data_IF_724955415224
#
_entry.id   IF_724955415224
#
_cell.length_a   1.000
_cell.length_b   1.000
_cell.length_c   1.000
_cell.angle_alpha   90.00
_cell.angle_beta   90.00
_cell.angle_gamma   90.00
#
_symmetry.space_group_name_H-M   'P 1'
#
loop_
_entity.id
_entity.type
_entity.pdbx_description
1 polymer ?
#
# COMPACT_ATOMS: atom_id res chain seq x y z
N UNK A 1 51.08 -12.22 5.13
CA UNK A 1 50.25 -12.53 3.48
C UNK A 1 49.22 -12.98 4.08
N UNK A 2 48.75 -13.95 5.16
CA UNK A 2 47.22 -14.02 5.28
C UNK A 2 46.14 -12.46 5.14
N UNK A 3 46.96 -11.85 5.82
CA UNK A 3 45.97 -10.27 6.23
C UNK A 3 46.23 -9.97 4.63
N UNK A 4 47.13 -9.22 4.32
CA UNK A 4 46.97 -8.84 3.06
C UNK A 4 45.99 -9.44 1.69
N UNK A 5 45.81 -10.28 1.69
CA UNK A 5 45.23 -11.63 1.06
C UNK A 5 43.71 -10.83 1.47
N UNK A 6 43.33 -11.41 3.03
CA UNK A 6 41.54 -10.77 3.29
C UNK A 6 41.56 -9.28 2.68
N UNK A 7 42.41 -8.41 2.90
CA UNK A 7 42.55 -6.60 2.26
C UNK A 7 41.76 -6.77 0.99
N UNK A 8 42.90 -7.70 0.09
CA UNK A 8 42.94 -7.15 -1.59
C UNK A 8 41.56 -7.89 -1.48
N UNK A 9 40.86 -9.10 -1.59
CA UNK A 9 39.80 -9.61 -1.69
C UNK A 9 38.30 -8.91 -0.70
N UNK A 10 38.81 -8.17 -0.28
CA UNK A 10 37.30 -7.23 0.70
C UNK A 10 37.54 -5.77 -0.35
N UNK A 11 38.53 -5.23 -0.96
CA UNK A 11 38.95 -4.39 -2.01
C UNK A 11 38.53 -4.91 -3.60
N UNK A 12 38.62 -5.90 -3.47
CA UNK A 12 37.97 -6.14 -4.45
C UNK A 12 35.89 -6.58 -4.85
N UNK A 13 35.38 -6.88 -3.28
CA UNK A 13 34.56 -7.29 -3.39
C UNK A 13 33.63 -6.08 -3.28
N UNK A 14 34.13 -4.68 -2.74
CA UNK A 14 33.53 -3.40 -3.02
C UNK A 14 33.68 -2.88 -4.47
N UNK A 15 34.02 -3.37 -5.21
CA UNK A 15 33.70 -3.41 -6.54
C UNK A 15 32.68 -3.87 -7.20
N UNK A 16 32.33 -5.28 -6.70
CA UNK A 16 31.04 -5.98 -7.19
C UNK A 16 30.21 -5.75 -6.23
N UNK A 17 30.17 -5.80 -5.47
CA UNK A 17 28.85 -5.83 -4.29
C UNK A 17 28.22 -4.10 -3.85
N UNK A 18 27.07 -3.96 -4.34
CA UNK A 18 27.16 -2.52 -4.05
C UNK A 18 25.69 -2.32 -2.50
N UNK A 19 25.36 -1.38 -2.26
CA UNK A 19 24.23 -1.03 -1.40
C UNK A 19 23.30 0.15 -1.55
N UNK A 20 22.64 0.04 -1.62
CA UNK A 20 21.40 1.01 -2.33
C UNK A 20 19.77 1.07 -2.19
N UNK A 21 19.12 1.71 -0.83
CA UNK A 21 17.86 1.86 -0.55
C UNK A 21 17.96 0.64 0.19
N UNK A 22 18.43 -0.04 0.97
CA UNK A 22 18.23 -1.22 1.55
C UNK A 22 18.47 -2.58 0.91
N UNK A 23 18.77 -2.32 -0.30
CA UNK A 23 19.19 -3.81 -1.35
C UNK A 23 20.66 -4.10 -1.40
N UNK A 24 21.14 -5.07 -1.75
CA UNK A 24 22.80 -5.42 -2.00
C UNK A 24 22.72 -5.58 -3.43
N UNK A 25 23.57 -5.21 -4.03
CA UNK A 25 23.67 -5.82 -5.42
C UNK A 25 24.88 -5.98 -5.84
N UNK A 26 24.76 -6.89 -6.77
CA UNK A 26 26.10 -7.44 -6.86
C UNK A 26 26.04 -7.30 -9.00
N UNK A 27 26.97 -7.09 -8.96
CA UNK A 27 27.95 -6.38 -10.34
C UNK A 27 26.91 -5.35 -11.38
N UNK A 28 25.55 -4.60 -10.62
CA UNK A 28 24.97 -4.25 -10.98
C UNK A 28 23.56 -4.90 -11.90
N UNK A 29 23.88 -5.97 -11.60
CA UNK A 29 23.02 -7.30 -12.35
C UNK A 29 21.94 -7.70 -11.78
N UNK A 30 22.50 -8.12 -10.44
CA UNK A 30 21.70 -8.89 -9.70
C UNK A 30 21.36 -8.59 -8.11
N UNK A 31 20.12 -8.52 -7.66
CA UNK A 31 19.53 -8.15 -6.23
C UNK A 31 20.08 -9.40 -5.62
N UNK A 32 21.03 -9.18 -4.19
CA UNK A 32 20.81 -10.34 -3.50
C UNK A 32 20.44 -10.21 -1.88
N UNK A 33 20.59 -10.90 -1.31
CA UNK A 33 20.14 -11.12 0.08
C UNK A 33 21.50 -10.80 0.91
N UNK A 34 21.80 -10.07 2.44
CA UNK A 34 22.92 -10.14 2.63
C UNK A 34 23.23 -10.98 3.37
N UNK A 35 22.74 -12.27 3.36
CA UNK A 35 22.67 -13.49 3.96
C UNK A 35 23.85 -14.18 2.73
N UNK A 36 23.32 -13.97 1.07
CA UNK A 36 24.43 -14.34 0.56
C UNK A 36 25.03 -13.71 -0.08
N UNK A 37 25.22 -12.43 0.46
CA UNK A 37 26.96 -12.00 0.31
C UNK A 37 27.53 -12.79 1.75
N UNK A 38 26.99 -12.70 2.72
CA UNK A 38 28.17 -13.31 3.81
C UNK A 38 28.21 -14.57 3.45
N UNK A 39 27.37 -15.99 3.14
CA UNK A 39 28.12 -17.13 2.40
C UNK A 39 28.74 -17.11 1.45
N UNK A 40 28.82 -15.89 0.06
CA UNK A 40 29.52 -15.74 -0.63
C UNK A 40 30.91 -15.69 0.19
N UNK A 41 31.01 -14.82 0.91
CA UNK A 41 32.15 -14.33 1.29
C UNK A 41 33.38 -16.03 2.02
N UNK A 42 32.36 -16.45 2.87
CA UNK A 42 32.61 -17.33 4.09
C UNK A 42 33.55 -18.68 2.46
N UNK A 43 32.43 -19.02 1.59
CA UNK A 43 33.42 -20.17 0.99
C UNK A 43 34.03 -19.85 0.25
N UNK A 44 34.17 -18.75 -0.13
CA UNK A 44 35.79 -18.40 -0.50
C UNK A 44 37.25 -18.87 -0.18
N UNK A 45 37.22 -19.59 1.54
CA UNK A 45 38.23 -20.30 1.87
C UNK A 45 39.11 -19.45 2.40
N UNK A 46 39.06 -18.07 2.70
CA UNK A 46 39.78 -17.10 3.00
C UNK A 46 39.29 -17.12 4.42
N UNK A 47 40.40 -17.21 5.73
CA UNK A 47 40.39 -16.79 6.82
C UNK A 47 39.82 -15.41 7.20
N UNK A 48 38.74 -14.98 7.43
CA UNK A 48 38.07 -13.82 7.42
C UNK A 48 37.00 -14.07 8.40
N UNK A 49 37.01 -13.61 9.63
CA UNK A 49 36.56 -13.56 10.66
C UNK A 49 34.89 -12.81 10.80
N UNK A 50 33.66 -13.18 11.61
CA UNK A 50 32.45 -12.88 10.91
C UNK A 50 32.35 -11.35 11.53
N UNK A 51 33.13 -10.87 12.26
CA UNK A 51 33.61 -9.80 12.98
C UNK A 51 33.60 -8.11 11.56
N UNK A 52 35.19 -8.85 10.80
CA UNK A 52 35.59 -8.15 9.29
C UNK A 52 34.38 -8.38 8.40
N UNK A 53 33.45 -9.38 8.24
CA UNK A 53 32.40 -9.40 7.70
C UNK A 53 31.62 -8.60 7.58
N UNK A 54 30.93 -8.00 9.14
CA UNK A 54 30.41 -7.45 9.45
C UNK A 54 31.00 -5.71 9.40
N UNK A 55 32.10 -5.29 9.48
CA UNK A 55 32.45 -4.41 9.65
C UNK A 55 32.98 -4.00 8.26
N UNK A 56 32.69 -4.73 7.15
CA UNK A 56 32.60 -4.46 5.88
C UNK A 56 31.41 -4.46 5.51
N UNK A 57 30.19 -5.05 5.47
CA UNK A 57 28.69 -4.69 5.63
C UNK A 57 28.46 -3.26 5.81
N UNK A 58 28.80 -3.10 7.08
CA UNK A 58 28.63 -1.99 8.11
C UNK A 58 29.59 -0.63 6.86
N UNK A 59 30.60 -0.78 6.28
CA UNK A 59 31.21 0.04 5.84
C UNK A 59 30.57 0.21 4.54
N UNK A 60 30.25 -0.93 3.27
CA UNK A 60 29.17 -0.53 2.21
C UNK A 60 27.40 -0.15 2.25
N UNK A 61 27.12 0.00 3.87
CA UNK A 61 25.70 -0.04 3.94
C UNK A 61 25.55 1.33 4.01
N UNK A 62 26.22 2.49 3.41
CA UNK A 62 25.81 3.41 2.26
C UNK A 62 24.96 3.38 1.25
N UNK A 63 24.21 4.50 0.52
CA UNK A 63 23.58 4.02 -0.39
C UNK A 63 24.78 4.44 -1.58
N UNK A 64 24.75 3.78 -2.41
CA UNK A 64 25.94 3.98 -3.72
C UNK A 64 25.10 4.18 -5.27
N UNK A 65 25.34 4.59 -5.99
CA UNK A 65 25.58 4.37 -7.52
C UNK A 65 25.47 3.28 -7.83
N UNK A 66 24.08 2.34 -8.58
CA UNK A 66 23.84 1.37 -9.29
C UNK A 66 22.97 1.96 -10.59
N UNK A 67 23.36 1.30 -11.68
CA UNK A 67 22.85 1.00 -12.77
C UNK A 67 21.50 0.03 -13.03
N UNK A 68 21.21 -0.67 -11.73
CA UNK A 68 20.40 -1.38 -11.48
C UNK A 68 18.97 -0.68 -11.33
N UNK A 69 18.30 -0.72 -11.71
CA UNK A 69 16.52 -0.28 -11.92
C UNK A 69 15.95 -1.42 -11.21
N UNK A 70 16.13 -1.35 -9.61
CA UNK A 70 15.22 -2.33 -8.98
C UNK A 70 13.57 -2.78 -9.18
N UNK A 71 13.10 -2.00 -9.20
CA UNK A 71 11.49 -2.19 -9.54
C UNK A 71 11.14 -3.17 -10.75
N UNK A 72 12.30 -2.80 -12.02
CA UNK A 72 12.09 -3.30 -13.02
C UNK A 72 12.95 -4.99 -12.67
N UNK A 73 14.00 -4.72 -12.27
CA UNK A 73 14.79 -6.36 -11.62
C UNK A 73 13.68 -7.57 -11.39
N UNK A 74 12.68 -7.02 -9.70
CA UNK A 74 11.40 -7.18 -9.38
C UNK A 74 10.74 -7.73 -10.09
N UNK A 75 9.91 -6.64 -11.10
CA UNK A 75 8.85 -7.53 -12.28
C UNK A 75 9.52 -8.46 -13.02
N UNK A 76 10.67 -8.38 -13.36
CA UNK A 76 11.13 -9.54 -14.18
C UNK A 76 11.58 -11.21 -13.70
N UNK A 77 12.08 -10.89 -12.72
CA UNK A 77 12.29 -12.04 -11.79
C UNK A 77 10.80 -12.57 -11.34
N UNK A 78 9.69 -12.01 -11.25
CA UNK A 78 8.86 -12.16 -11.23
C UNK A 78 8.01 -13.37 -12.14
N UNK A 79 8.14 -12.46 -13.02
CA UNK A 79 7.76 -12.85 -14.50
C UNK A 79 7.75 -13.85 -15.08
N UNK A 80 9.12 -13.59 -14.77
CA UNK A 80 10.14 -15.24 -15.43
C UNK A 80 9.45 -16.56 -14.88
N UNK A 81 8.79 -16.61 -13.67
CA UNK A 81 8.36 -17.73 -13.01
C UNK A 81 6.49 -17.89 -13.70
N UNK A 82 6.18 -17.23 -14.28
CA UNK A 82 4.62 -17.48 -14.78
C UNK A 82 4.33 -18.73 -15.85
N UNK A 83 3.51 -19.31 -14.57
CA UNK A 83 2.68 -20.31 -15.42
C UNK A 83 1.87 -19.84 -16.22
N UNK A 84 0.96 -21.35 -17.00
CA UNK A 84 0.06 -20.77 -17.86
C UNK A 84 -0.96 -21.61 -17.67
N UNK A 85 -1.64 -22.04 -16.55
CA UNK A 85 -2.65 -22.83 -15.95
C UNK A 85 -3.50 -21.54 -15.61
N UNK A 86 -5.03 -22.10 -15.31
CA UNK A 86 -5.54 -21.29 -14.45
C UNK A 86 -5.50 -21.46 -12.86
N UNK A 87 -5.21 -20.42 -12.19
CA UNK A 87 -5.02 -20.62 -10.52
C UNK A 87 -6.06 -21.34 -9.84
N UNK A 88 -5.59 -22.06 -8.89
CA UNK A 88 -6.25 -22.48 -8.28
C UNK A 88 -7.04 -21.35 -6.59
N UNK A 89 -6.02 -20.56 -6.90
CA UNK A 89 -5.73 -19.74 -5.63
C UNK A 89 -6.87 -18.64 -5.72
N UNK A 90 -6.90 -18.06 -7.18
CA UNK A 90 -7.91 -16.76 -8.01
C UNK A 90 -9.23 -17.67 -7.87
N UNK A 91 -9.24 -18.86 -8.29
CA UNK A 91 -10.42 -19.76 -8.52
C UNK A 91 -11.19 -19.77 -6.94
N UNK A 92 -10.59 -19.72 -6.14
CA UNK A 92 -11.11 -19.77 -4.85
C UNK A 92 -11.33 -18.53 -3.48
N UNK A 93 -10.65 -16.82 -4.95
CA UNK A 93 -10.95 -16.03 -4.22
C UNK A 93 -12.67 -15.59 -5.04
N UNK A 94 -12.19 -15.75 -6.44
CA UNK A 94 -13.18 -15.81 -7.29
C UNK A 94 -14.84 -15.98 -6.55
N UNK A 95 -14.85 -17.63 -5.71
CA UNK A 95 -15.67 -18.00 -5.01
C UNK A 95 -16.15 -17.39 -3.40
N UNK A 96 -15.10 -16.92 -2.85
CA UNK A 96 -15.43 -16.25 -1.27
C UNK A 96 -15.81 -14.77 -2.13
N UNK A 97 -15.09 -13.67 -2.92
CA UNK A 97 -15.11 -12.52 -3.31
C UNK A 97 -15.98 -12.23 -4.11
N UNK A 98 -17.02 -12.35 -4.99
CA UNK A 98 -17.74 -12.54 -6.23
C UNK A 98 -17.95 -11.42 -7.07
N UNK A 99 -17.07 -11.05 -7.88
CA UNK A 99 -16.98 -9.54 -8.50
C UNK A 99 -15.44 -8.50 -8.56
N UNK A 100 -14.77 -8.98 -7.60
CA UNK A 100 -13.32 -8.55 -7.14
C UNK A 100 -12.42 -8.99 -8.10
N UNK A 101 -11.50 -7.79 -8.43
CA UNK A 101 -10.62 -8.03 -9.31
C UNK A 101 -9.33 -7.80 -8.47
N UNK A 102 -9.40 -9.61 -8.00
CA UNK A 102 -7.68 -9.55 -7.01
C UNK A 102 -7.04 -10.13 -7.92
N UNK A 103 -6.90 -9.84 -9.16
CA UNK A 103 -6.07 -10.41 -10.42
C UNK A 103 -5.40 -9.08 -10.59
N UNK A 104 -5.75 -8.30 -10.69
CA UNK A 104 -5.59 -6.73 -10.66
C UNK A 104 -4.72 -6.07 -9.76
N UNK A 105 -5.07 -6.26 -8.55
CA UNK A 105 -4.69 -6.50 -7.42
C UNK A 105 -3.30 -6.93 -7.30
N UNK A 106 -3.14 -8.29 -7.56
CA UNK A 106 -1.76 -9.10 -7.42
C UNK A 106 -1.23 -8.17 -8.56
N UNK A 107 -1.28 -8.16 -9.72
CA UNK A 107 -0.98 -7.18 -11.18
C UNK A 107 0.01 -6.04 -10.35
N UNK A 108 -1.03 -4.99 -9.34
CA UNK A 108 -0.56 -4.00 -9.01
C UNK A 108 1.08 -4.02 -8.31
N UNK A 109 0.52 -5.25 -6.92
CA UNK A 109 1.96 -5.56 -6.23
C UNK A 109 2.98 -6.10 -7.06
N UNK A 110 2.67 -6.97 -8.06
CA UNK A 110 4.00 -7.72 -8.64
C UNK A 110 4.24 -6.93 -9.70
N UNK A 111 4.27 -5.96 -10.67
CA UNK A 111 4.23 -5.22 -11.98
C UNK A 111 4.15 -3.87 -12.38
N UNK A 112 3.46 -3.37 -11.49
CA UNK A 112 3.01 -1.99 -11.58
C UNK A 112 3.65 -1.03 -10.95
N UNK A 113 4.02 0.33 -11.08
CA UNK A 113 4.40 1.08 -10.62
C UNK A 113 3.95 2.75 -10.26
N UNK A 114 2.40 2.26 -10.35
CA UNK A 114 1.58 3.52 -9.61
C UNK A 114 1.95 3.45 -8.18
N UNK A 115 1.46 4.79 -7.75
CA UNK A 115 1.85 5.42 -6.23
C UNK A 115 0.24 4.97 -5.43
N UNK A 116 -0.49 3.79 -5.19
CA UNK A 116 -1.37 3.40 -4.48
C UNK A 116 -1.17 2.80 -3.55
N UNK A 117 -2.01 2.77 -2.16
CA UNK A 117 -2.33 1.77 -1.46
C UNK A 117 -3.40 0.62 -1.15
N UNK A 118 -3.62 -0.30 -1.11
CA UNK A 118 -4.93 -1.11 -0.59
C UNK A 118 -4.92 -1.02 0.49
N UNK A 119 -5.98 -0.74 1.16
CA UNK A 119 -6.80 -1.08 2.55
C UNK A 119 -7.96 -2.23 2.41
N UNK A 120 -7.26 -3.66 3.06
CA UNK A 120 -7.99 -4.45 2.84
C UNK A 120 -9.08 -4.71 4.03
N UNK A 121 -10.50 -4.48 4.34
CA UNK A 121 -10.81 -4.25 5.36
C UNK A 121 -11.92 -5.51 5.33
N UNK A 122 -12.23 -5.87 6.99
CA UNK A 122 -13.08 -7.15 7.06
C UNK A 122 -12.91 -7.59 8.78
N UNK A 123 -13.61 -8.64 8.96
CA UNK A 123 -13.60 -8.84 10.28
C UNK A 123 -12.79 -10.06 9.90
N UNK A 124 -12.37 -10.50 11.64
CA UNK A 124 -11.27 -11.44 11.65
C UNK A 124 -11.56 -13.14 10.70
N UNK A 125 -10.88 -13.67 10.29
CA UNK A 125 -11.28 -14.80 9.64
C UNK A 125 -11.96 -14.85 7.77
N UNK A 126 -11.60 -13.65 7.29
CA UNK A 126 -11.60 -13.06 5.98
C UNK A 126 -10.92 -12.97 4.50
N UNK A 127 -9.53 -14.04 5.26
CA UNK A 127 -8.34 -14.43 4.32
C UNK A 127 -7.31 -12.84 3.70
N UNK A 128 -7.65 -12.04 4.79
CA UNK A 128 -6.57 -10.74 4.89
C UNK A 128 -5.25 -11.30 4.48
N UNK A 129 -4.77 -11.46 5.60
CA UNK A 129 -3.78 -12.06 6.19
C UNK A 129 -3.11 -13.11 5.05
N UNK A 130 -4.00 -13.76 4.42
CA UNK A 130 -3.65 -15.15 3.54
C UNK A 130 -3.58 -14.28 1.76
N UNK A 131 -4.22 -13.21 2.14
CA UNK A 131 -3.95 -12.28 1.03
C UNK A 131 -2.16 -12.26 0.82
N UNK A 132 -2.08 -11.46 2.18
CA UNK A 132 -0.68 -10.38 1.96
C UNK A 132 0.55 -11.64 2.13
N UNK A 133 0.09 -12.66 2.38
CA UNK A 133 0.98 -13.61 2.61
C UNK A 133 1.22 -14.21 1.79
N UNK A 134 0.80 -14.79 0.90
CA UNK A 134 0.46 -15.36 -0.75
C UNK A 134 1.49 -13.91 -1.57
N UNK A 135 1.18 -12.91 -1.51
CA UNK A 135 2.03 -11.93 -2.07
C UNK A 135 3.44 -11.97 -1.72
N UNK A 136 3.53 -11.83 -0.28
CA UNK A 136 5.03 -11.67 0.22
C UNK A 136 5.51 -13.23 -0.25
N UNK A 137 5.01 -14.65 -0.44
CA UNK A 137 5.39 -15.68 -0.68
C UNK A 137 6.24 -15.23 -2.18
N UNK A 138 5.19 -14.71 -3.09
CA UNK A 138 4.89 -14.20 -4.45
C UNK A 138 6.58 -14.01 -4.58
N UNK A 139 6.82 -12.56 -4.19
CA UNK A 139 7.78 -11.75 -3.97
C UNK A 139 9.59 -12.31 -3.28
N UNK A 140 9.50 -13.29 -2.78
CA UNK A 140 10.14 -13.56 -1.45
C UNK A 140 10.01 -13.14 -0.23
N UNK A 141 10.10 -13.74 1.03
CA UNK A 141 9.73 -13.42 2.11
C UNK A 141 11.08 -12.10 2.28
N UNK A 142 11.99 -12.51 2.14
CA UNK A 142 12.90 -11.61 2.85
C UNK A 142 12.82 -9.95 2.21
N UNK A 143 11.89 -10.21 1.08
CA UNK A 143 11.51 -8.81 0.31
C UNK A 143 9.84 -8.12 1.50
N UNK A 144 9.63 -9.10 2.48
CA UNK A 144 8.51 -8.77 3.03
C UNK A 144 8.80 -7.80 4.49
N UNK A 145 8.05 -7.11 4.53
CA UNK A 145 7.69 -6.37 6.15
C UNK A 145 6.69 -6.34 6.47
N UNK A 146 6.64 -5.91 7.80
CA UNK A 146 5.40 -5.91 8.32
C UNK A 146 5.52 -4.75 9.63
N UNK A 147 4.50 -4.53 10.22
CA UNK A 147 4.60 -3.48 10.95
C UNK A 147 3.00 -2.52 11.60
N UNK A 148 3.19 -2.15 12.98
CA UNK A 148 1.68 -1.05 13.09
C UNK A 148 1.95 -0.10 12.87
N UNK A 149 1.00 0.88 12.57
CA UNK A 149 0.92 2.39 12.49
C UNK A 149 1.95 2.64 13.48
N UNK A 150 1.76 2.75 14.78
CA UNK A 150 2.76 3.45 15.60
C UNK A 150 4.26 3.16 15.68
N UNK A 151 4.64 2.10 15.00
CA UNK A 151 6.25 2.17 14.35
C UNK A 151 6.59 2.89 13.67
N UNK A 152 5.82 3.19 12.84
CA UNK A 152 6.20 4.02 11.35
C UNK A 152 6.23 5.57 11.89
N UNK A 153 5.59 6.06 12.83
CA UNK A 153 5.99 7.40 13.60
C UNK A 153 7.27 7.93 13.67
N UNK A 154 8.28 7.30 13.67
CA UNK A 154 9.99 7.54 14.36
C UNK A 154 10.60 6.62 12.89
N UNK A 155 11.84 7.28 13.30
CA UNK A 155 13.03 7.21 12.14
C UNK A 155 13.56 5.67 12.09
N UNK A 156 13.85 5.28 13.42
CA UNK A 156 13.91 3.49 13.57
C UNK A 156 12.68 2.40 13.04
N UNK A 157 11.60 2.78 13.02
CA UNK A 157 10.03 2.43 12.09
C UNK A 157 10.25 2.47 10.79
N UNK A 158 10.50 3.44 10.41
CA UNK A 158 10.72 3.60 8.86
C UNK A 158 12.18 2.82 8.31
N UNK A 159 13.24 2.68 8.94
CA UNK A 159 14.04 1.80 8.87
C UNK A 159 13.73 0.36 8.34
N UNK A 160 12.59 0.04 8.57
CA UNK A 160 11.93 -1.34 8.29
C UNK A 160 11.79 -1.43 7.05
N UNK A 161 11.44 -0.74 6.36
CA UNK A 161 11.40 -0.14 4.87
C UNK A 161 12.08 -0.73 4.16
N UNK A 162 13.77 -0.72 4.37
CA UNK A 162 15.38 -1.07 3.74
C UNK A 162 14.94 -1.87 3.04
N UNK A 163 14.80 -2.12 2.29
CA UNK A 163 15.07 -3.80 1.21
C UNK A 163 13.99 -4.11 0.95
N UNK A 164 12.43 -3.82 1.26
CA UNK A 164 11.24 -4.35 1.03
C UNK A 164 10.73 -3.67 0.10
N UNK A 165 10.01 -4.82 -0.41
CA UNK A 165 9.58 -4.90 -1.67
C UNK A 165 7.41 -4.58 -1.77
N UNK A 166 7.25 -5.41 -0.41
CA UNK A 166 5.95 -5.01 0.27
C UNK A 166 6.20 -5.02 1.86
N UNK A 167 5.06 -4.11 1.87
CA UNK A 167 5.22 -3.77 3.46
C UNK A 167 3.86 -3.39 3.77
N UNK A 168 3.43 -4.67 4.91
CA UNK A 168 1.96 -4.54 5.49
C UNK A 168 2.16 -3.87 7.13
N UNK A 169 0.66 -2.47 6.92
CA UNK A 169 0.52 -2.04 7.64
C UNK A 169 -0.36 -2.86 8.37
N UNK A 170 -0.20 -3.45 9.43
CA UNK A 170 -1.19 -4.48 10.22
C UNK A 170 -2.43 -3.50 11.11
N UNK A 171 -3.44 -3.83 11.44
CA UNK A 171 -4.37 -3.06 12.16
C UNK A 171 -4.37 -1.82 12.26
N UNK A 172 -4.09 -0.84 11.11
CA UNK A 172 -4.30 0.47 10.56
C UNK A 172 -5.81 0.80 11.83
N UNK A 173 -5.84 1.59 12.58
CA UNK A 173 -6.87 2.25 13.32
C UNK A 173 -6.78 3.88 13.09
N UNK A 174 -6.47 4.85 14.08
CA UNK A 174 -6.72 6.07 14.03
C UNK A 174 -4.82 6.64 13.42
N UNK A 175 -5.50 7.82 12.11
CA UNK A 175 -4.34 7.85 11.59
C UNK A 175 -4.33 9.29 11.73
N UNK A 176 -2.77 9.74 12.70
CA UNK A 176 -2.81 11.34 13.28
C UNK A 176 -2.17 12.19 11.95
N UNK A 177 -2.30 13.06 11.58
CA UNK A 177 -1.12 13.84 10.32
C UNK A 177 -0.04 13.57 10.30
N UNK A 178 0.86 13.23 11.65
CA UNK A 178 2.25 12.68 10.94
C UNK A 178 2.17 11.38 10.39
N UNK A 179 1.64 10.57 10.99
CA UNK A 179 1.13 9.41 10.54
C UNK A 179 1.09 9.34 8.98
N UNK A 180 -0.07 10.12 8.32
CA UNK A 180 -0.97 9.86 7.32
C UNK A 180 0.25 10.57 6.43
N UNK A 181 1.51 11.30 7.00
CA UNK A 181 2.17 12.39 5.99
C UNK A 181 3.32 11.31 5.75
N UNK A 182 3.72 10.24 7.21
CA UNK A 182 4.95 9.37 6.78
C UNK A 182 4.21 8.23 5.43
N UNK A 183 3.19 7.75 5.68
CA UNK A 183 2.73 6.54 4.43
C UNK A 183 2.12 7.41 3.57
N UNK A 184 1.92 8.88 3.22
CA UNK A 184 1.77 9.12 1.91
C UNK A 184 3.34 9.50 1.45
N UNK A 185 4.03 9.68 2.09
CA UNK A 185 5.62 9.44 1.20
C UNK A 185 6.08 8.03 0.55
N UNK A 186 5.71 7.14 1.82
CA UNK A 186 6.40 6.09 1.70
C UNK A 186 5.12 5.15 -0.06
N UNK A 187 4.00 5.55 0.08
CA UNK A 187 3.19 5.58 -1.10
C UNK A 187 3.45 5.70 -2.42
N UNK A 188 4.16 7.57 -1.93
CA UNK A 188 4.46 7.87 -3.21
C UNK A 188 6.05 7.46 -3.47
N UNK A 189 7.05 7.13 -3.09
CA UNK A 189 7.95 6.66 -2.97
C UNK A 189 8.71 7.55 -3.04
N UNK A 190 8.50 8.91 -1.91
CA UNK A 190 9.42 10.32 -1.57
C UNK A 190 10.90 9.80 -0.78
N UNK A 191 11.33 10.41 -0.88
CA UNK A 191 12.86 10.31 0.06
C UNK A 191 12.22 10.15 1.13
N UNK A 192 12.89 9.23 1.79
CA UNK A 192 12.67 9.23 3.09
C UNK A 192 14.24 9.20 4.13
N UNK A 193 13.74 9.76 5.38
CA UNK A 193 15.05 9.58 6.23
C UNK A 193 14.76 8.56 7.55
N UNK A 194 15.76 7.39 7.52
CA UNK A 194 15.75 6.38 8.49
C UNK A 194 16.95 6.36 8.88
N UNK A 195 16.83 5.78 10.45
CA UNK A 195 17.43 5.35 11.36
C UNK A 195 17.93 4.11 11.89
N UNK A 196 18.25 2.96 11.32
CA UNK A 196 18.46 1.67 11.90
C UNK A 196 19.59 2.05 13.02
N UNK A 197 19.00 0.93 14.12
CA UNK A 197 19.21 0.42 15.02
C UNK A 197 21.49 0.04 15.00
N UNK A 198 21.96 0.83 16.01
CA UNK A 198 23.28 0.51 15.77
C UNK A 198 23.90 1.12 14.25
N UNK A 199 23.37 2.32 13.89
CA UNK A 199 23.62 2.50 12.47
C UNK A 199 23.95 3.93 12.00
N UNK A 200 24.70 4.59 11.10
CA UNK A 200 24.42 5.84 11.06
C UNK A 200 23.22 6.17 10.25
N UNK A 201 22.29 6.99 10.51
CA UNK A 201 20.89 7.93 9.93
C UNK A 201 21.35 8.45 8.49
N UNK A 202 20.81 7.80 7.48
CA UNK A 202 20.79 7.79 6.03
C UNK A 202 19.42 7.95 5.47
N UNK A 203 19.74 8.47 3.93
CA UNK A 203 18.54 8.62 3.29
C UNK A 203 17.86 7.45 2.31
N UNK A 204 17.01 7.18 2.12
CA UNK A 204 16.41 5.92 1.11
C UNK A 204 15.32 6.36 0.19
N UNK A 205 15.37 6.36 -0.71
CA UNK A 205 14.06 5.54 -1.76
C UNK A 205 13.27 4.27 -1.79
N UNK A 206 12.49 4.94 -0.64
CA UNK A 206 11.50 3.06 -0.87
C UNK A 206 11.03 2.80 -1.76
N UNK A 207 11.63 1.21 -2.14
CA UNK A 207 11.41 0.45 -3.27
C UNK A 207 10.07 -0.36 -3.04
N UNK A 208 8.86 0.22 -1.67
CA UNK A 208 8.50 -0.72 -1.50
C UNK A 208 6.78 -0.56 -1.86
N UNK A 209 6.11 -1.37 -1.96
CA UNK A 209 4.43 -1.15 -1.89
C UNK A 209 3.51 -1.17 -0.57
N UNK A 210 3.27 -0.94 -0.50
CA UNK A 210 2.35 -1.01 0.97
C UNK A 210 0.90 -1.73 0.66
N UNK A 211 0.77 -2.54 2.09
CA UNK A 211 -0.76 -2.77 1.99
C UNK A 211 -1.15 -3.08 3.05
N UNK A 212 -2.24 -2.20 3.76
CA UNK A 212 -3.09 -1.90 5.00
C UNK A 212 -4.11 -3.55 5.00
N UNK A 213 -3.94 -4.00 6.31
CA UNK A 213 -4.89 -4.70 6.76
C UNK A 213 -5.61 -4.10 8.33
N UNK A 214 -6.75 -3.98 8.22
CA UNK A 214 -8.03 -3.51 9.18
C UNK A 214 -9.11 -4.31 9.57
N UNK A 215 -9.46 -4.38 11.10
CA UNK A 215 -11.07 -4.82 11.07
C UNK A 215 -12.21 -4.22 10.93
N UNK A 216 -12.13 -2.65 10.62
CA UNK A 216 -12.56 -1.48 10.52
C UNK A 216 -12.11 -0.54 9.76
N UNK A 217 -12.39 0.79 9.00
CA UNK A 217 -12.16 1.97 8.13
C UNK A 217 -11.05 2.19 9.27
N UNK A 218 -9.61 2.60 8.77
CA UNK A 218 -8.82 3.45 9.13
C UNK A 218 -9.25 5.19 9.40
N UNK A 219 -9.50 5.82 10.52
CA UNK A 219 -10.01 7.10 10.77
C UNK A 219 -8.74 8.31 10.52
N UNK A 220 -8.96 8.62 9.16
CA UNK A 220 -8.36 9.42 8.73
C UNK A 220 -8.91 11.02 9.65
N UNK A 221 -7.52 11.52 10.21
CA UNK A 221 -7.37 12.88 11.42
C UNK A 221 -7.12 14.21 9.94
N UNK A 222 -7.04 13.73 8.73
CA UNK A 222 -6.32 14.58 7.80
C UNK A 222 -7.06 14.67 6.50
N UNK A 223 -7.74 15.94 6.25
CA UNK A 223 -8.12 16.01 5.12
C UNK A 223 -7.54 16.36 3.78
N UNK A 224 -6.26 15.98 3.47
CA UNK A 224 -5.41 15.92 2.49
C UNK A 224 -5.98 14.89 0.96
N UNK A 225 -6.20 15.44 0.31
CA UNK A 225 -6.67 15.45 -1.15
C UNK A 225 -5.72 14.16 -1.73
N UNK A 226 -4.29 14.55 -0.97
CA UNK A 226 -3.19 13.85 -2.02
C UNK A 226 -2.81 12.19 -1.38
N UNK A 227 -3.48 12.52 0.57
CA UNK A 227 -3.56 10.99 0.99
C UNK A 227 -4.73 10.08 0.53
N UNK A 228 -5.76 10.53 0.94
CA UNK A 228 -7.21 9.85 0.18
C UNK A 228 -7.08 9.35 -1.55
N UNK A 229 -6.91 9.99 -2.48
CA UNK A 229 -6.65 9.11 -3.45
C UNK A 229 -5.55 8.71 -4.08
N UNK A 230 -4.39 8.08 -3.02
CA UNK A 230 -4.03 7.07 -2.95
C UNK A 230 -4.51 5.98 -2.07
N UNK A 231 -5.17 5.68 -1.86
CA UNK A 231 -5.38 4.61 -0.77
C UNK A 231 -6.92 3.82 -1.03
N UNK A 232 -6.53 2.43 -1.67
CA UNK A 232 -7.59 1.77 -2.29
C UNK A 232 -8.68 1.16 -1.52
N UNK A 233 -9.88 0.85 -1.18
CA UNK A 233 -10.63 0.25 0.16
C UNK A 233 -10.92 -1.10 -0.68
N UNK A 234 -10.60 -2.06 0.09
CA UNK A 234 -11.15 -3.45 -0.74
C UNK A 234 -11.88 -4.14 0.19
N UNK A 235 -12.88 -4.70 0.84
CA UNK A 235 -13.81 -4.73 1.34
C UNK A 235 -13.91 -6.74 1.34
N UNK A 236 -13.79 -7.32 2.12
CA UNK A 236 -13.47 -8.48 2.67
C UNK A 236 -14.14 -9.05 3.53
N UNK A 237 -15.82 -9.01 3.40
CA UNK A 237 -16.47 -8.72 4.54
C UNK A 237 -16.97 -10.80 4.48
N UNK A 238 -16.82 -11.59 3.73
CA UNK A 238 -17.38 -13.06 3.53
C UNK A 238 -15.98 -13.83 4.60
N UNK A 239 -16.98 -14.20 5.55
CA UNK A 239 -16.45 -15.06 6.72
C UNK A 239 -15.95 -16.61 6.17
N UNK A 240 -14.50 -17.04 5.90
CA UNK A 240 -14.02 -18.39 5.92
C UNK A 240 -15.15 -19.24 6.80
N UNK A 241 -16.09 -20.53 6.02
CA UNK A 241 -16.65 -21.14 7.12
C UNK A 241 -15.43 -22.44 7.60
N UNK A 242 -14.38 -22.63 6.64
CA UNK A 242 -13.66 -23.94 7.37
C UNK A 242 -12.10 -22.80 7.36
N UNK A 243 -11.40 -23.05 8.59
CA UNK A 243 -9.82 -22.17 7.93
C UNK A 243 -9.31 -24.19 7.93
N UNK A 244 -8.71 -23.62 6.56
CA UNK A 244 -7.41 -24.87 5.98
C UNK A 244 -5.94 -24.27 6.76
N UNK A 245 -5.31 -24.82 7.75
CA UNK A 245 -4.27 -24.34 7.88
C UNK A 245 -3.02 -24.77 7.26
N UNK A 246 -3.63 -25.55 5.87
CA UNK A 246 -2.37 -25.69 5.36
C UNK A 246 -2.49 -25.20 3.73
N UNK A 247 -4.10 -24.37 3.76
CA UNK A 247 -3.99 -23.82 2.56
C UNK A 247 -3.00 -22.95 1.63
N UNK A 248 -2.07 -22.05 2.10
CA UNK A 248 -0.98 -21.52 1.87
C UNK A 248 0.57 -22.32 1.52
N UNK A 249 0.45 -23.76 1.83
CA UNK A 249 1.09 -24.40 1.91
C UNK A 249 0.98 -25.27 0.11
N UNK A 250 -0.30 -25.63 0.15
CA UNK A 250 -1.00 -26.73 -0.74
C UNK A 250 -1.04 -25.27 -2.10
N UNK A 251 -0.94 -24.20 -1.65
CA UNK A 251 -1.39 -22.98 -2.95
C UNK A 251 0.67 -22.57 -3.55
N UNK A 252 1.16 -23.25 -2.94
CA UNK A 252 2.89 -23.12 -3.50
C UNK A 252 3.23 -23.26 -4.45
N UNK A 253 2.36 -24.67 -5.01
CA UNK A 253 2.69 -25.29 -6.19
C UNK A 253 1.89 -24.54 -7.52
N UNK A 254 0.95 -23.51 -6.84
CA UNK A 254 -0.03 -22.96 -8.27
C UNK A 254 1.01 -20.97 -8.01
N UNK A 255 1.59 -20.82 -7.38
CA UNK A 255 1.95 -19.71 -7.42
C UNK A 255 2.61 -19.02 -9.27
N UNK A 256 3.38 -20.08 -9.80
CA UNK A 256 3.45 -19.95 -11.03
C UNK A 256 2.13 -19.43 -12.20
N UNK A 257 0.81 -20.34 -11.78
CA UNK A 257 -0.47 -19.85 -12.21
C UNK A 257 -1.11 -18.45 -11.90
N UNK A 258 -0.95 -18.04 -10.78
CA UNK A 258 -0.97 -17.06 -10.08
C UNK A 258 -0.43 -15.53 -10.46
N UNK A 259 1.10 -15.83 -10.83
CA UNK A 259 1.94 -15.16 -11.28
C UNK A 259 1.41 -14.78 -13.17
N UNK A 260 0.98 -15.69 -13.73
CA UNK A 260 0.62 -16.16 -15.10
C UNK A 260 -0.74 -15.07 -15.26
N UNK A 261 -2.03 -15.26 -14.41
CA UNK A 261 -3.10 -14.91 -14.26
C UNK A 261 -2.88 -13.43 -14.52
N UNK A 262 -2.16 -12.71 -13.03
CA UNK A 262 -1.97 -11.67 -12.45
C UNK A 262 -1.83 -10.80 -13.93
N UNK A 263 -0.33 -11.11 -14.94
CA UNK A 263 -0.12 -10.76 -16.17
C UNK A 263 -0.62 -10.46 -16.82
N UNK A 264 -1.89 -11.00 -17.01
CA UNK A 264 -3.23 -11.25 -17.96
C UNK A 264 -3.93 -9.96 -17.66
N UNK A 265 -3.72 -9.78 -16.53
CA UNK A 265 -5.13 -8.82 -16.35
C UNK A 265 -3.96 -7.48 -15.14
N UNK A 266 -4.24 -6.73 -16.45
CA UNK A 266 -3.53 -5.71 -15.73
C UNK A 266 -4.18 -4.39 -15.28
N UNK A 267 -3.82 -4.22 -14.00
CA UNK A 267 -4.00 -3.31 -12.78
C UNK A 267 -4.59 -1.76 -13.65
N UNK A 268 -6.05 -1.19 -13.20
CA UNK A 268 -6.91 -0.38 -13.86
C UNK A 268 -7.08 0.40 -12.96
N UNK A 269 -7.12 1.54 -12.30
CA UNK A 269 -7.36 2.06 -11.37
C UNK A 269 -9.16 2.48 -11.41
N UNK A 270 -9.31 2.81 -12.64
CA UNK A 270 -11.14 2.60 -12.69
C UNK A 270 -11.97 1.74 -12.00
N UNK A 271 -11.48 0.35 -12.38
CA UNK A 271 -11.75 -0.85 -11.73
C UNK A 271 -12.20 -0.82 -10.41
N UNK A 272 -11.28 0.38 -9.32
CA UNK A 272 -11.37 0.36 -8.12
C UNK A 272 -11.94 1.66 -7.62
N UNK A 273 -12.12 2.78 -8.44
CA UNK A 273 -13.08 3.99 -8.04
C UNK A 273 -14.04 3.75 -7.47
N UNK A 274 -14.82 2.50 -7.57
CA UNK A 274 -15.99 3.03 -6.78
C UNK A 274 -15.67 2.57 -5.05
N UNK A 275 -14.42 2.22 -4.89
CA UNK A 275 -14.32 1.79 -3.70
C UNK A 275 -13.45 2.50 -2.98
N UNK A 276 -12.82 4.00 -3.89
CA UNK A 276 -12.53 5.08 -2.99
C UNK A 276 -13.38 5.81 -2.22
N UNK A 277 -14.24 5.83 -2.75
CA UNK A 277 -15.71 6.57 -2.05
C UNK A 277 -15.77 5.59 -0.67
N UNK A 278 -15.81 4.83 -0.21
CA UNK A 278 -15.63 4.55 1.21
C UNK A 278 -14.29 5.29 2.19
N UNK A 279 -13.04 5.90 1.48
CA UNK A 279 -12.81 6.77 2.63
C UNK A 279 -13.37 8.07 2.95
N UNK A 280 -13.80 8.53 1.81
CA UNK A 280 -14.83 10.00 1.71
C UNK A 280 -15.92 9.58 2.77
N UNK A 281 -16.57 8.65 2.61
CA UNK A 281 -17.76 7.79 3.25
C UNK A 281 -17.12 7.76 4.94
N UNK A 282 -15.97 7.42 5.29
CA UNK A 282 -15.95 7.90 6.91
C UNK A 282 -15.24 9.15 6.93
N UNK A 283 -14.78 10.05 5.75
CA UNK A 283 -14.23 11.63 6.65
C UNK A 283 -15.62 12.12 6.50
N UNK A 284 -16.02 12.74 7.71
CA UNK A 284 -17.47 13.59 7.76
C UNK A 284 -17.46 14.91 6.61
N UNK A 285 -15.96 15.18 6.70
CA UNK A 285 -16.01 16.35 5.44
C UNK A 285 -16.67 15.93 4.28
N UNK A 286 -15.91 14.88 3.58
CA UNK A 286 -16.29 14.38 1.79
C UNK A 286 -17.21 13.43 2.45
N UNK A 287 -17.36 12.67 3.14
CA UNK A 287 -18.63 10.86 2.99
C UNK A 287 -19.90 11.48 3.28
N UNK A 288 -20.06 12.40 5.14
CA UNK A 288 -21.57 12.99 5.32
C UNK A 288 -22.26 13.57 4.22
N UNK A 289 -21.98 13.86 3.04
CA UNK A 289 -22.70 14.37 2.20
C UNK A 289 -23.11 13.59 1.18
N UNK A 290 -22.75 12.31 1.08
CA UNK A 290 -23.51 11.38 -0.37
C UNK A 290 -23.74 10.49 0.73
N UNK A 291 -23.52 9.94 1.74
CA UNK A 291 -24.31 9.15 2.62
C UNK A 291 -25.81 9.55 3.09
N UNK A 292 -25.24 10.85 3.66
CA UNK A 292 -26.56 11.17 4.31
C UNK A 292 -27.19 12.34 3.30
N UNK A 293 -26.91 12.14 2.13
CA UNK A 293 -28.03 13.08 1.05
C UNK A 293 -28.92 11.84 0.50
N UNK A 294 -28.11 10.00 0.55
CA UNK A 294 -29.06 9.52 -0.37
C UNK A 294 -30.15 8.61 0.95
N UNK A 295 -29.88 9.50 1.94
CA UNK A 295 -31.00 9.17 3.14
C UNK A 295 -31.61 10.25 4.24
N UNK A 296 -31.04 11.06 3.28
CA UNK A 296 -31.83 12.14 3.86
C UNK A 296 -33.55 12.53 4.12
N UNK A 297 -33.75 12.43 3.24
CA UNK A 297 -35.42 11.86 2.89
C UNK A 297 -35.92 11.22 4.02
N UNK A 298 -34.89 9.88 4.60
CA UNK A 298 -35.66 9.29 5.99
C UNK A 298 -35.24 9.46 7.01
N UNK A 299 -34.48 10.79 7.49
CA UNK A 299 -33.72 10.82 8.22
C UNK A 299 -34.49 12.39 9.04
N UNK A 300 -35.18 12.94 8.22
CA UNK A 300 -35.45 14.27 8.72
C UNK A 300 -37.36 14.30 9.45
N UNK A 301 -36.72 13.89 10.82
CA UNK A 301 -38.08 15.14 11.69
C UNK A 301 -36.77 15.97 12.41
N UNK A 302 -37.30 17.23 12.43
CA UNK A 302 -37.15 18.64 13.27
C UNK A 302 -35.74 19.11 13.44
N UNK A 303 -34.50 18.12 13.06
CA UNK A 303 -33.33 19.41 12.72
C UNK A 303 -31.56 18.16 12.32
N UNK A 304 -31.63 18.40 10.94
CA UNK A 304 -30.68 17.90 9.99
C UNK A 304 -29.27 18.22 10.92
N UNK A 305 -29.09 19.03 11.58
CA UNK A 305 -27.98 19.79 12.26
C UNK A 305 -27.69 18.74 13.09
N UNK A 306 -28.79 18.32 13.85
CA UNK A 306 -28.59 18.21 15.36
C UNK A 306 -28.36 16.28 14.91
N UNK A 307 -28.79 16.07 14.24
CA UNK A 307 -28.46 14.48 13.87
C UNK A 307 -26.75 14.60 12.89
N UNK A 308 -26.48 15.04 12.39
CA UNK A 308 -25.27 15.18 11.99
C UNK A 308 -24.13 15.73 13.02
N UNK A 309 -24.71 16.54 14.11
CA UNK A 309 -23.71 16.64 15.39
C UNK A 309 -23.53 15.09 15.68
N UNK A 310 -24.48 14.14 15.95
CA UNK A 310 -24.88 12.99 16.74
C UNK A 310 -24.23 12.41 16.53
N UNK A 311 -24.52 11.66 15.20
CA UNK A 311 -23.58 11.02 14.14
C UNK A 311 -21.91 11.49 14.08
N UNK A 312 -21.95 12.73 14.15
CA UNK A 312 -20.14 12.78 13.95
C UNK A 312 -19.64 12.53 15.31
N UNK A 313 -20.21 13.14 16.49
CA UNK A 313 -19.64 12.36 17.94
C UNK A 313 -19.95 10.61 17.26
N UNK A 314 -20.59 10.33 17.51
CA UNK A 314 -21.02 8.58 17.49
C UNK A 314 -19.86 8.05 16.71
N UNK A 315 -19.46 8.36 15.56
CA UNK A 315 -18.50 8.14 14.81
C UNK A 315 -17.13 8.90 15.10
N UNK A 316 -17.05 9.49 16.18
CA UNK A 316 -15.84 10.17 17.28
C UNK A 316 -15.08 11.49 15.97
N UNK A 317 -16.02 11.78 15.56
CA UNK A 317 -15.55 13.24 14.59
C UNK A 317 -16.01 14.11 15.53
N UNK A 318 -15.41 15.53 14.83
CA UNK A 318 -15.87 16.97 15.30
C UNK A 318 -16.69 17.64 13.78
N UNK A 319 -17.84 17.69 14.48
CA UNK A 319 -19.37 18.07 13.74
C UNK A 319 -18.58 19.64 12.84
N UNK A 320 -18.68 20.14 12.06
CA UNK A 320 -18.42 21.26 11.00
C UNK A 320 -19.47 22.13 12.43
N UNK A 321 -19.51 23.44 12.52
CA UNK A 321 -20.67 24.22 12.52
C UNK A 321 -21.58 24.33 11.75
N UNK A 322 -22.65 25.08 12.43
CA UNK A 322 -24.20 25.06 11.28
C UNK A 322 -24.28 25.53 9.93
N UNK A 323 -23.51 26.86 9.87
CA UNK A 323 -23.44 27.47 8.44
C UNK A 323 -22.27 26.89 7.15
N UNK A 324 -21.02 26.02 7.77
CA UNK A 324 -20.55 24.93 6.93
C UNK A 324 -21.08 23.90 6.70
N UNK A 325 -22.14 23.06 7.36
CA UNK A 325 -23.12 22.24 7.34
C UNK A 325 -24.23 22.83 6.26
N UNK A 326 -24.80 23.97 6.66
CA UNK A 326 -25.89 24.70 5.79
C UNK A 326 -25.22 24.80 4.11
N UNK A 327 -24.00 25.54 4.24
CA UNK A 327 -23.49 25.60 2.79
C UNK A 327 -23.36 24.36 1.88
N UNK A 328 -22.90 23.26 2.60
CA UNK A 328 -22.91 22.15 1.82
C UNK A 328 -24.16 21.37 1.54
N UNK A 329 -24.98 21.57 2.51
CA UNK A 329 -26.38 20.99 2.21
C UNK A 329 -27.10 21.46 1.09
N UNK A 330 -26.69 22.92 0.50
CA UNK A 330 -27.05 23.74 -0.44
C UNK A 330 -26.45 23.67 -1.78
N UNK A 331 -24.79 23.25 -1.72
CA UNK A 331 -24.24 23.31 -2.48
C UNK A 331 -24.65 21.47 -3.34
N UNK A 332 -24.87 20.33 -2.44
CA UNK A 332 -25.61 19.11 -2.62
C UNK A 332 -26.67 19.18 -3.02
N UNK A 333 -27.31 20.10 -3.18
CA UNK A 333 -28.97 20.39 -3.54
C UNK A 333 -28.76 20.90 -5.23
N UNK A 334 -28.22 21.85 -5.13
CA UNK A 334 -27.42 22.50 -6.46
C UNK A 334 -27.07 21.29 -7.69
N UNK A 335 -25.87 20.18 -7.07
CA UNK A 335 -25.63 19.21 -7.85
C UNK A 335 -26.69 18.38 -7.89
N UNK A 336 -27.63 18.03 -7.40
CA UNK A 336 -28.36 16.97 -7.68
C UNK A 336 -29.42 17.28 -8.75
N UNK A 337 -29.96 18.74 -8.28
CA UNK A 337 -30.83 19.55 -9.56
C UNK A 337 -30.35 19.57 -10.82
N UNK A 338 -28.48 19.60 -11.81
CA UNK A 338 -28.02 19.61 -12.30
C UNK A 338 -27.82 18.27 -12.86
N UNK A 339 -27.73 16.91 -11.81
CA UNK A 339 -27.67 15.65 -12.25
C UNK A 339 -29.29 15.51 -12.67
N UNK A 340 -30.20 15.88 -12.24
CA UNK A 340 -31.96 15.50 -13.14
C UNK A 340 -31.98 16.37 -14.32
N UNK A 341 -31.51 17.36 -14.79
CA UNK A 341 -31.31 18.17 -15.58
C UNK A 341 -30.52 17.50 -17.05
N UNK A 342 -29.89 16.48 -16.01
CA UNK A 342 -28.57 15.65 -17.38
C UNK A 342 -29.78 14.55 -17.96
N UNK A 343 -30.30 14.91 -19.52
CA UNK A 343 -30.47 13.35 -19.55
C UNK A 343 -29.99 12.35 -19.78
N UNK A 344 -30.76 11.23 -18.86
CA UNK A 344 -30.35 9.91 -19.16
C UNK A 344 -30.22 9.03 -20.60
N UNK A 345 -29.97 9.52 -21.46
CA UNK A 345 -29.40 8.95 -22.12
C UNK A 345 -27.92 8.61 -22.95
N UNK A 346 -27.00 8.97 -22.01
CA UNK A 346 -25.66 8.31 -22.28
C UNK A 346 -25.35 7.56 -20.78
N UNK A 347 -24.82 6.26 -20.64
CA UNK A 347 -24.78 6.13 -19.61
C UNK A 347 -23.37 5.68 -18.91
N UNK A 348 -22.98 7.16 -18.86
CA UNK A 348 -21.53 7.37 -18.36
C UNK A 348 -22.00 8.57 -17.40
N UNK A 349 -22.23 7.97 -16.38
CA UNK A 349 -22.88 8.97 -14.68
C UNK A 349 -21.10 9.03 -14.38
N UNK A 350 -20.63 10.46 -14.87
CA UNK A 350 -19.33 10.77 -14.14
C UNK A 350 -19.82 10.93 -12.74
N UNK A 351 -19.37 10.20 -11.73
CA UNK A 351 -19.59 10.47 -10.50
C UNK A 351 -18.27 10.96 -10.11
N UNK A 352 -18.26 12.57 -9.90
CA UNK A 352 -17.12 13.42 -9.49
C UNK A 352 -16.97 12.96 -8.18
N UNK A 353 -15.30 12.77 -8.29
CA UNK A 353 -15.20 12.63 -6.65
C UNK A 353 -15.17 13.86 -5.59
N UNK A 354 -15.08 13.70 -4.26
CA UNK A 354 -15.20 15.13 -3.53
C UNK A 354 -14.17 16.18 -4.24
N UNK A 355 -13.22 15.91 -4.50
CA UNK A 355 -11.97 17.04 -5.15
C UNK A 355 -12.13 17.47 -6.25
N UNK A 356 -12.88 16.81 -7.36
CA UNK A 356 -13.79 16.67 -8.62
C UNK A 356 -14.85 17.67 -8.36
N UNK A 357 -15.61 17.49 -7.61
CA UNK A 357 -16.78 18.21 -7.48
C UNK A 357 -16.25 19.77 -6.74
N UNK A 358 -15.47 19.61 -6.13
CA UNK A 358 -14.39 21.00 -5.25
C UNK A 358 -13.78 21.23 -7.04
N UNK A 359 -13.13 21.25 -7.51
CA UNK A 359 -12.77 21.74 -8.95
C UNK A 359 -13.71 22.47 -9.60
N UNK A 360 -14.86 21.42 -9.71
CA UNK A 360 -16.34 21.92 -10.47
C UNK A 360 -16.55 22.96 -10.23
N UNK A 361 -16.87 23.11 -8.58
CA UNK A 361 -17.50 24.29 -7.97
C UNK A 361 -16.75 25.87 -7.82
N UNK A 362 -15.27 25.91 -7.96
CA UNK A 362 -13.79 26.79 -8.15
C UNK A 362 -14.29 26.80 -9.41
N UNK A 363 -14.22 26.40 -10.24
CA UNK A 363 -14.05 26.62 -11.77
C UNK A 363 -15.59 27.54 -12.59
N UNK A 364 -16.83 27.31 -11.48
CA UNK A 364 -17.96 28.47 -11.84
C UNK A 364 -17.88 29.43 -10.82
N UNK A 365 -17.07 30.26 -10.14
CA UNK A 365 -17.11 31.50 -9.41
C UNK A 365 -18.21 31.33 -8.37
N UNK A 366 -17.99 30.37 -7.50
CA UNK A 366 -19.40 30.04 -6.82
C UNK A 366 -18.33 30.76 -5.23
N UNK A 367 -18.29 31.35 -4.45
CA UNK A 367 -17.72 32.07 -3.35
C UNK A 367 -17.96 30.93 -2.45
N UNK A 368 -16.85 30.10 -1.98
CA UNK A 368 -16.44 29.72 -0.64
C UNK A 368 -16.46 30.02 0.43
#
# INVERSE_FOLDING_TARGET
MKEALKLNFLEMLKKSIKFKDGFWIYNDEKVISEKEVRDYIRQQGIPILERDITDFLSELSFNQDTTLDIDQYFHEKVALQAGTKKSKYFASLDKLYPGNNFRELFNYYLFNNDKYSFILIGYGQTGKTTLVSMLAKILGEEYFGRSNVGMLRNLHGTALLEGKKLFEVAEAQDLDLDTANTLKSIVTNDIIYVNPKFQQQRIIKPHVKMIMTCNNMPKFKVTDDGIIRRFIVVKMNNKIKKQDDNFLQEMKEDIPNIIGEALLHPFNIEHWAKEQYYIFESDPQYGFGYGFSQHANDWFGKDPYEKYQSMAKALGYYARNKANFDKFCELEKIYRERIDKCDTTSSELVVMNGSELLNFLEKEDLPF
#
